data_IF_367238486837
#
_entry.id   IF_367238486837
#
_cell.length_a   1.000
_cell.length_b   1.000
_cell.length_c   1.000
_cell.angle_alpha   90.00
_cell.angle_beta   90.00
_cell.angle_gamma   90.00
#
_symmetry.space_group_name_H-M   'P 1'
#
loop_
_entity.id
_entity.type
_entity.pdbx_description
1 polymer ?
#
# COMPACT_ATOMS: atom_id res chain seq x y z
N UNK A 1 1.26 -12.18 8.35
CA UNK A 1 0.55 -12.29 9.24
C UNK A 1 2.05 -11.78 10.38
N UNK A 2 2.81 -12.67 10.72
CA UNK A 2 3.99 -12.23 11.88
C UNK A 2 4.58 -11.39 11.69
N UNK A 3 5.10 -11.10 10.25
CA UNK A 3 6.04 -10.23 9.80
C UNK A 3 6.03 -8.99 9.63
N UNK A 4 4.55 -8.73 9.77
CA UNK A 4 3.42 -7.34 10.16
C UNK A 4 3.27 -7.00 11.54
N UNK A 5 3.25 -8.36 12.18
CA UNK A 5 3.65 -7.96 13.93
C UNK A 5 5.18 -7.97 14.59
N UNK A 6 5.89 -8.53 13.56
CA UNK A 6 7.46 -8.07 14.41
C UNK A 6 7.67 -6.40 13.24
N UNK A 7 7.02 -5.86 12.59
CA UNK A 7 7.46 -4.54 11.91
C UNK A 7 6.49 -3.29 12.65
N UNK A 8 4.83 -3.60 13.24
CA UNK A 8 4.02 -2.89 13.72
C UNK A 8 4.72 -2.93 15.31
N UNK A 9 5.66 -3.80 15.76
CA UNK A 9 6.37 -3.72 17.24
C UNK A 9 5.10 -4.24 18.43
N UNK A 10 5.92 -4.28 19.45
CA UNK A 10 5.11 -4.86 20.82
C UNK A 10 3.75 -4.14 20.92
N UNK A 11 3.58 -2.74 20.91
CA UNK A 11 2.61 -1.93 21.14
C UNK A 11 1.39 -1.67 20.07
N UNK A 12 1.83 -2.60 18.69
CA UNK A 12 1.11 -2.51 17.46
C UNK A 12 0.28 -3.96 17.84
N UNK A 13 -0.87 -3.87 16.97
CA UNK A 13 -1.82 -4.62 16.69
C UNK A 13 -1.85 -5.32 15.43
N UNK A 14 -2.11 -6.35 15.18
CA UNK A 14 -2.34 -6.86 13.85
C UNK A 14 -3.31 -7.94 13.92
N UNK A 15 -4.38 -7.68 12.97
CA UNK A 15 -5.41 -8.56 12.74
C UNK A 15 -5.14 -9.64 11.59
N UNK A 16 -5.58 -10.65 11.54
CA UNK A 16 -5.21 -11.94 10.38
C UNK A 16 -7.03 -12.34 10.46
N UNK A 17 -7.57 -12.26 8.99
CA UNK A 17 -9.03 -12.31 8.93
C UNK A 17 -8.96 -13.77 7.39
N UNK A 18 -9.07 -15.11 7.66
CA UNK A 18 -9.15 -15.51 6.70
C UNK A 18 -10.65 -16.39 6.92
N UNK A 19 -11.25 -17.02 5.71
CA UNK A 19 -12.17 -17.84 5.58
C UNK A 19 -12.24 -19.51 6.14
N UNK A 20 -11.22 -19.94 6.02
CA UNK A 20 -10.60 -21.38 6.43
C UNK A 20 -10.07 -21.79 7.64
N UNK A 21 -11.02 -21.98 8.43
CA UNK A 21 -10.56 -22.29 9.64
C UNK A 21 -9.06 -22.89 9.90
N UNK A 22 -8.67 -24.03 8.82
CA UNK A 22 -7.80 -24.71 9.33
C UNK A 22 -6.26 -24.10 8.91
N UNK A 23 -6.81 -23.01 8.21
CA UNK A 23 -5.49 -22.05 7.99
C UNK A 23 -5.10 -21.13 8.92
N UNK A 24 -6.31 -20.51 9.86
CA UNK A 24 -6.15 -20.17 10.88
C UNK A 24 -5.70 -20.82 12.36
N UNK A 25 -6.07 -22.26 12.07
CA UNK A 25 -5.11 -22.92 12.97
C UNK A 25 -3.71 -23.42 12.98
N UNK A 26 -3.39 -23.19 11.71
CA UNK A 26 -2.03 -23.57 11.69
C UNK A 26 -1.32 -21.85 11.64
N UNK A 27 -2.21 -21.27 11.94
CA UNK A 27 -1.10 -19.77 12.00
C UNK A 27 -1.05 -19.78 13.41
N UNK A 28 -1.75 -19.68 13.76
CA UNK A 28 -2.23 -20.00 15.55
C UNK A 28 -1.61 -20.60 16.16
N UNK A 29 -1.05 -22.05 15.61
CA UNK A 29 -0.20 -23.03 16.21
C UNK A 29 1.31 -22.31 16.48
N UNK A 30 1.81 -21.35 15.30
CA UNK A 30 2.78 -20.74 15.36
C UNK A 30 2.89 -19.25 16.46
N UNK A 31 1.60 -19.17 16.72
CA UNK A 31 1.57 -18.09 17.52
C UNK A 31 2.42 -17.08 18.76
N UNK A 32 2.86 -18.32 19.74
CA UNK A 32 3.58 -18.20 20.84
C UNK A 32 5.17 -18.76 20.26
N UNK A 33 5.24 -18.65 19.26
CA UNK A 33 6.81 -19.71 19.12
C UNK A 33 7.12 -17.80 18.28
N UNK A 34 6.49 -16.96 17.58
CA UNK A 34 6.85 -15.99 17.21
C UNK A 34 6.61 -14.41 18.02
N UNK A 35 6.03 -14.88 18.83
CA UNK A 35 5.59 -14.09 20.14
C UNK A 35 7.26 -14.03 20.97
N UNK A 36 7.77 -15.52 21.61
CA UNK A 36 8.93 -15.49 21.62
C UNK A 36 10.46 -15.34 21.17
N UNK A 37 10.21 -15.22 19.91
CA UNK A 37 10.92 -15.07 18.96
C UNK A 37 11.28 -13.54 18.68
N UNK A 38 9.90 -12.81 18.75
CA UNK A 38 10.29 -11.22 18.65
C UNK A 38 10.63 -10.68 20.10
N UNK A 39 10.73 -11.63 20.93
CA UNK A 39 10.57 -10.55 22.64
C UNK A 39 9.75 -10.07 22.97
N UNK A 40 8.20 -10.74 22.35
CA UNK A 40 7.27 -9.90 22.97
C UNK A 40 6.63 -10.65 24.59
N UNK A 41 6.53 -9.87 25.22
CA UNK A 41 5.44 -10.22 26.91
C UNK A 41 4.60 -11.05 26.36
N UNK A 42 4.04 -10.03 25.16
CA UNK A 42 2.42 -10.87 24.86
C UNK A 42 1.74 -10.63 23.39
N UNK A 43 1.20 -11.68 22.66
CA UNK A 43 1.32 -11.93 21.56
C UNK A 43 0.45 -10.25 21.03
N UNK A 44 0.98 -10.00 19.69
CA UNK A 44 0.18 -8.83 19.46
C UNK A 44 -0.71 -8.86 18.30
N UNK A 45 -0.43 -10.05 17.76
CA UNK A 45 -1.46 -10.99 16.68
C UNK A 45 -2.68 -11.10 17.35
N UNK A 46 -3.81 -11.43 16.45
CA UNK A 46 -5.59 -11.98 16.56
C UNK A 46 -5.44 -12.51 15.38
N UNK A 47 -6.26 -13.71 14.98
CA UNK A 47 -6.97 -13.99 14.00
C UNK A 47 -8.37 -14.66 13.98
N UNK A 48 -9.19 -13.99 13.26
CA UNK A 48 -10.52 -13.97 13.01
C UNK A 48 -10.92 -14.76 12.08
N UNK A 49 -12.33 -15.54 12.13
CA UNK A 49 -12.49 -16.45 11.10
C UNK A 49 -13.64 -15.46 10.35
N UNK A 50 -13.99 -15.29 9.26
CA UNK A 50 -14.74 -14.43 8.34
C UNK A 50 -14.11 -14.46 6.75
N UNK A 51 -15.43 -13.96 6.25
CA UNK A 51 -14.88 -13.04 5.22
C UNK A 51 -14.44 -11.91 5.14
N UNK A 52 -13.85 -11.59 4.00
CA UNK A 52 -13.32 -10.26 3.84
C UNK A 52 -14.34 -9.12 3.15
N UNK A 53 -15.49 -9.82 2.65
CA UNK A 53 -16.30 -9.34 2.24
C UNK A 53 -16.98 -8.72 3.64
N UNK A 54 -17.21 -9.58 4.47
CA UNK A 54 -18.17 -8.75 5.96
C UNK A 54 -17.01 -9.04 7.02
N UNK A 55 -16.07 -7.62 7.20
CA UNK A 55 -15.15 -7.00 8.01
C UNK A 55 -16.03 -6.85 8.97
N UNK A 56 -17.30 -6.47 9.29
CA UNK A 56 -18.35 -6.48 10.53
C UNK A 56 -18.76 -7.38 11.28
N UNK A 57 -18.92 -8.53 10.47
CA UNK A 57 -19.02 -9.71 10.85
C UNK A 57 -18.01 -9.97 11.27
N UNK A 58 -16.98 -10.17 11.02
CA UNK A 58 -15.50 -10.06 11.81
C UNK A 58 -15.11 -9.20 12.93
N UNK A 59 -16.45 -8.63 13.77
CA UNK A 59 -16.03 -7.75 14.90
C UNK A 59 -14.89 -6.47 14.46
N UNK A 60 -14.79 -6.02 12.93
CA UNK A 60 -13.85 -5.24 12.37
C UNK A 60 -14.72 -3.77 13.06
N UNK A 61 -14.50 -2.60 13.40
CA UNK A 61 -15.22 -1.41 13.32
C UNK A 61 -15.09 -0.55 12.41
N UNK A 62 -15.66 0.29 11.71
CA UNK A 62 -15.51 1.54 11.61
C UNK A 62 -14.23 2.50 11.57
N UNK A 63 -13.71 2.95 11.15
CA UNK A 63 -12.38 3.62 10.76
C UNK A 63 -11.27 3.48 12.36
N UNK A 64 -11.19 2.31 12.21
CA UNK A 64 -10.33 1.46 13.37
C UNK A 64 -9.24 0.82 12.87
N UNK A 65 -8.85 0.82 11.20
CA UNK A 65 -7.51 0.33 11.03
C UNK A 65 -6.90 1.16 10.30
N UNK A 66 -5.54 1.54 10.51
CA UNK A 66 -4.32 2.63 10.10
C UNK A 66 -3.81 1.89 9.06
N UNK A 67 -4.17 0.83 8.46
CA UNK A 67 -3.53 -0.19 7.59
C UNK A 67 -4.01 -1.48 6.88
N UNK A 68 -4.37 -1.59 5.99
CA UNK A 68 -4.76 -2.56 5.23
C UNK A 68 -3.82 -3.21 4.54
N UNK A 69 -3.43 -4.52 5.12
CA UNK A 69 -2.85 -5.24 3.79
C UNK A 69 -2.97 -6.71 3.27
N UNK A 70 -2.82 -6.65 1.93
CA UNK A 70 -3.59 -8.16 1.34
C UNK A 70 -2.41 -8.43 -0.03
N UNK A 71 -2.54 -9.65 -0.11
CA UNK A 71 -1.66 -9.90 -1.30
C UNK A 71 -2.46 -11.71 -1.80
N UNK A 72 -2.46 -11.09 -3.33
CA UNK A 72 -3.02 -12.23 -4.35
C UNK A 72 -4.21 -13.00 -3.35
N UNK A 73 -5.59 -12.06 -2.64
CA UNK A 73 -7.08 -12.53 -2.27
C UNK A 73 -7.62 -11.72 -2.48
N UNK A 74 -7.97 -10.48 -3.32
CA UNK A 74 -8.88 -10.03 -3.68
C UNK A 74 -9.73 -10.37 -4.99
N UNK A 75 -8.24 -10.97 -5.73
CA UNK A 75 -8.87 -11.38 -7.09
C UNK A 75 -9.54 -13.01 -6.98
N UNK A 76 -9.68 -13.30 -5.85
CA UNK A 76 -10.33 -14.32 -5.35
C UNK A 76 -11.70 -14.35 -5.16
N UNK A 77 -11.81 -13.32 -4.56
CA UNK A 77 -13.20 -12.72 -4.46
C UNK A 77 -13.94 -12.70 -5.40
N UNK A 78 -15.07 -13.30 -5.78
CA UNK A 78 -16.49 -12.91 -6.73
C UNK A 78 -17.11 -11.65 -6.04
N UNK A 79 -16.60 -11.07 -5.04
CA UNK A 79 -17.63 -9.56 -4.40
C UNK A 79 -16.94 -8.65 -4.24
N UNK A 80 -15.93 -8.22 -5.46
CA UNK A 80 -14.62 -7.15 -5.09
C UNK A 80 -15.14 -5.97 -4.58
N UNK A 81 -16.53 -5.54 -5.10
CA UNK A 81 -17.23 -4.19 -4.59
C UNK A 81 -17.38 -4.15 -3.10
N UNK A 82 -17.55 -5.72 -2.96
CA UNK A 82 -18.18 -5.98 -1.15
C UNK A 82 -16.32 -5.45 -0.23
N UNK A 83 -15.68 -6.62 -0.88
CA UNK A 83 -14.12 -6.32 -0.48
C UNK A 83 -13.60 -4.90 -0.08
N UNK A 84 -14.12 -4.01 -1.23
CA UNK A 84 -13.18 -3.08 -1.13
C UNK A 84 -13.81 -1.70 -0.52
N UNK A 85 -15.38 -2.21 -0.81
CA UNK A 85 -16.27 -1.13 0.01
C UNK A 85 -15.77 -1.31 1.66
N UNK A 86 -15.84 -2.65 2.21
CA UNK A 86 -15.19 -3.13 3.66
C UNK A 86 -13.77 -2.75 4.35
N UNK A 87 -13.32 -2.93 3.27
CA UNK A 87 -11.64 -1.81 3.11
C UNK A 87 -11.74 -0.74 3.47
N UNK A 88 -12.32 0.18 2.55
CA UNK A 88 -12.59 1.62 2.64
C UNK A 88 -13.21 2.22 4.44
N UNK A 89 -14.27 0.95 4.37
CA UNK A 89 -15.33 1.28 5.82
C UNK A 89 -14.23 1.19 6.81
N UNK A 90 -13.48 0.02 6.76
CA UNK A 90 -12.56 0.13 7.64
C UNK A 90 -11.42 1.25 8.47
N UNK A 91 -10.95 1.34 7.37
CA UNK A 91 -9.54 2.18 7.34
C UNK A 91 -10.01 3.93 7.97
N UNK A 92 -9.59 4.00 8.89
CA UNK A 92 -9.59 5.57 9.25
C UNK A 92 -8.69 6.52 8.25
N UNK A 93 -9.48 7.70 8.37
CA UNK A 93 -9.00 9.03 7.29
C UNK A 93 -6.95 9.36 7.64
N UNK A 94 -6.57 8.93 6.39
CA UNK A 94 -5.62 9.04 6.99
C UNK A 94 -4.69 7.38 6.25
N UNK A 95 -5.70 6.07 6.77
CA UNK A 95 -5.52 5.11 6.38
C UNK A 95 -4.87 4.47 5.13
N UNK A 96 -4.26 3.61 4.89
CA UNK A 96 -3.37 3.15 3.71
C UNK A 96 -4.05 1.61 4.10
N UNK A 97 -4.95 1.26 2.22
CA UNK A 97 -4.82 0.30 1.41
C UNK A 97 -3.74 -0.06 1.02
N UNK A 98 -2.61 -0.93 1.10
CA UNK A 98 -1.80 -1.45 0.31
C UNK A 98 -1.36 -2.90 0.11
N UNK A 99 -2.36 -3.22 -1.12
CA UNK A 99 -2.27 -4.94 -1.67
C UNK A 99 -1.87 -5.00 -2.99
N UNK A 100 -1.62 -6.24 -3.54
CA UNK A 100 -0.59 -6.64 -4.73
C UNK A 100 -1.55 -7.90 -5.00
N UNK A 101 -1.94 -7.69 -6.66
CA UNK A 101 -2.65 -8.19 -7.02
C UNK A 101 -2.32 -8.81 -8.24
N UNK A 102 -3.42 -9.54 -9.16
CA UNK A 102 -2.66 -9.38 -10.57
C UNK A 102 -3.71 -9.13 -11.98
N UNK A 103 -3.01 -8.42 -12.70
CA UNK A 103 -3.94 -7.37 -13.47
C UNK A 103 -4.10 -8.25 -15.37
N UNK A 104 -4.92 -8.26 -15.61
CA UNK A 104 -5.00 -8.25 -17.18
C UNK A 104 -4.99 -7.43 -17.67
N UNK A 105 -4.59 -7.60 -19.22
CA UNK A 105 -4.91 -6.14 -20.40
C UNK A 105 -6.12 -5.83 -20.80
N UNK A 106 -7.11 -6.83 -20.63
CA UNK A 106 -8.31 -7.22 -21.64
C UNK A 106 -8.98 -7.60 -20.27
N UNK A 107 -10.35 -7.63 -20.44
CA UNK A 107 -11.54 -8.15 -19.77
C UNK A 107 -11.92 -9.92 -20.31
N UNK A 108 -11.85 -10.64 -19.23
CA UNK A 108 -11.89 -12.32 -19.36
C UNK A 108 -13.60 -12.36 -19.64
N UNK A 109 -13.33 -13.05 -20.34
CA UNK A 109 -14.93 -14.01 -20.75
C UNK A 109 -15.51 -14.64 -19.73
N UNK A 110 -16.69 -14.64 -18.96
CA UNK A 110 -17.76 -15.73 -17.92
C UNK A 110 -16.91 -16.87 -17.67
N UNK A 111 -16.48 -17.71 -18.84
CA UNK A 111 -15.99 -18.84 -19.26
C UNK A 111 -14.52 -18.92 -18.10
N UNK A 112 -13.64 -18.21 -18.77
CA UNK A 112 -12.32 -18.14 -18.11
C UNK A 112 -12.12 -17.72 -16.73
N UNK A 113 -13.30 -16.89 -16.41
CA UNK A 113 -13.36 -16.41 -14.76
C UNK A 113 -13.71 -17.27 -13.77
N UNK A 114 -14.52 -18.43 -14.95
CA UNK A 114 -15.34 -19.88 -14.00
C UNK A 114 -14.41 -20.93 -13.72
N UNK A 115 -13.29 -20.75 -14.43
CA UNK A 115 -12.55 -21.89 -14.69
C UNK A 115 -11.84 -22.24 -13.57
N UNK A 116 -11.86 -23.53 -13.49
CA UNK A 116 -11.10 -23.91 -11.59
C UNK A 116 -9.49 -23.64 -11.69
N UNK A 117 -8.57 -23.77 -12.63
CA UNK A 117 -7.78 -23.73 -13.15
C UNK A 117 -6.89 -22.38 -12.95
N UNK A 118 -7.57 -21.80 -13.81
CA UNK A 118 -7.28 -20.46 -13.74
C UNK A 118 -7.59 -19.32 -12.58
N UNK A 119 -8.69 -19.99 -12.20
CA UNK A 119 -8.89 -19.60 -10.60
C UNK A 119 -8.65 -19.97 -9.64
N UNK A 120 -7.66 -20.99 -9.52
CA UNK A 120 -6.79 -21.63 -8.05
C UNK A 120 -5.34 -21.20 -8.70
N UNK A 121 -5.01 -20.48 -9.91
CA UNK A 121 -3.63 -19.58 -10.68
C UNK A 121 -3.65 -18.16 -10.41
N UNK A 122 -4.45 -17.52 -9.91
CA UNK A 122 -5.37 -16.03 -9.60
C UNK A 122 -5.24 -15.53 -10.87
N UNK A 123 -5.42 -16.06 -11.92
CA UNK A 123 -5.34 -15.43 -13.04
C UNK A 123 -6.87 -15.47 -13.48
N UNK A 124 -8.07 -16.43 -13.15
CA UNK A 124 -9.80 -16.12 -13.67
C UNK A 124 -10.30 -15.04 -13.12
N UNK A 125 -9.53 -14.62 -11.72
CA UNK A 125 -10.08 -12.74 -10.98
C UNK A 125 -9.17 -11.93 -11.31
N UNK A 126 -8.16 -11.69 -11.95
CA UNK A 126 -7.50 -11.12 -12.65
C UNK A 126 -7.98 -9.56 -12.68
N UNK A 127 -8.40 -8.49 -12.19
CA UNK A 127 -8.53 -7.22 -12.68
C UNK A 127 -8.02 -6.71 -13.96
N UNK A 128 -9.02 -6.08 -14.91
CA UNK A 128 -8.72 -5.15 -15.93
C UNK A 128 -8.46 -3.99 -15.36
N UNK A 129 -7.59 -3.17 -15.32
CA UNK A 129 -7.54 -1.93 -15.00
C UNK A 129 -8.07 -0.88 -15.24
N UNK A 130 -8.74 -0.67 -16.02
CA UNK A 130 -9.97 0.53 -15.86
C UNK A 130 -10.81 0.10 -15.20
N UNK A 131 -11.43 -0.78 -15.26
CA UNK A 131 -12.76 -1.52 -14.20
C UNK A 131 -12.18 -1.52 -12.83
N UNK A 132 -11.15 -1.67 -12.43
CA UNK A 132 -10.46 -1.57 -11.35
C UNK A 132 -10.47 -0.37 -11.03
N UNK A 133 -9.82 0.88 -11.76
CA UNK A 133 -10.07 2.09 -11.62
C UNK A 133 -11.45 3.02 -11.25
N UNK A 134 -12.52 2.12 -12.02
CA UNK A 134 -13.72 2.91 -12.36
C UNK A 134 -14.80 2.40 -10.74
N UNK A 135 -13.99 0.80 -9.90
CA UNK A 135 -14.27 0.10 -8.98
C UNK A 135 -13.96 0.98 -7.75
N UNK A 136 -12.38 1.32 -8.00
CA UNK A 136 -12.35 2.18 -6.83
C UNK A 136 -12.79 3.36 -6.85
N UNK A 137 -12.76 4.20 -7.86
CA UNK A 137 -13.56 5.32 -8.04
C UNK A 137 -14.79 5.43 -6.89
N UNK A 138 -15.93 4.43 -7.09
CA UNK A 138 -16.75 4.09 -6.84
C UNK A 138 -17.08 4.04 -5.20
N UNK A 139 -16.30 3.48 -4.61
CA UNK A 139 -15.82 3.14 -3.56
C UNK A 139 -15.53 4.48 -2.62
N UNK A 140 -14.93 5.19 -3.33
CA UNK A 140 -14.27 6.61 -2.11
C UNK A 140 -12.64 6.28 -2.87
N UNK A 141 -12.20 5.95 -3.57
CA UNK A 141 -10.76 6.42 -4.03
C UNK A 141 -10.86 6.46 -5.54
N UNK A 142 -11.05 7.89 -5.94
CA UNK A 142 -11.12 8.39 -7.40
C UNK A 142 -9.70 8.26 -7.58
N UNK A 143 -8.45 8.23 -6.82
CA UNK A 143 -7.00 8.43 -7.16
C UNK A 143 -6.40 6.81 -6.44
N UNK A 144 -5.58 6.47 -6.83
CA UNK A 144 -4.47 5.48 -5.84
C UNK A 144 -3.15 5.34 -7.19
N UNK A 145 -2.17 5.07 -6.23
CA UNK A 145 -0.86 4.29 -7.28
C UNK A 145 -0.36 3.42 -6.84
N UNK A 146 0.58 2.65 -7.97
CA UNK A 146 1.37 1.65 -8.19
C UNK A 146 2.29 1.63 -7.83
N UNK A 147 3.13 1.27 -6.98
CA UNK A 147 4.38 1.45 -6.40
C UNK A 147 5.05 0.01 -6.36
N UNK A 148 4.88 -0.81 -7.15
CA UNK A 148 5.36 -2.25 -8.07
C UNK A 148 4.19 -2.29 -9.19
N UNK A 149 4.91 -3.00 -9.98
CA UNK A 149 4.46 -2.77 -11.66
C UNK A 149 5.07 -4.47 -11.99
N UNK A 150 5.13 -5.53 -12.31
CA UNK A 150 6.07 -6.47 -12.61
C UNK A 150 4.98 -7.43 -13.62
N UNK A 151 5.68 -7.98 -14.93
CA UNK A 151 5.05 -8.31 -15.74
C UNK A 151 5.14 -9.98 -15.97
N UNK A 152 4.11 -10.33 -15.72
CA UNK A 152 4.10 -12.44 -15.40
C UNK A 152 3.81 -12.70 -16.53
N UNK A 153 4.55 -14.08 -16.41
CA UNK A 153 4.89 -14.53 -17.61
C UNK A 153 4.05 -16.11 -17.08
N UNK A 154 3.07 -16.75 -18.09
CA UNK A 154 1.72 -17.68 -17.88
C UNK A 154 2.57 -19.06 -18.71
N UNK A 155 3.51 -19.70 -18.24
CA UNK A 155 4.93 -20.95 -18.83
C UNK A 155 3.83 -21.42 -19.20
N UNK A 156 2.74 -22.05 -18.61
CA UNK A 156 1.92 -23.36 -19.57
C UNK A 156 2.03 -22.81 -20.42
N UNK A 157 1.90 -23.71 -21.97
CA UNK A 157 1.57 -23.25 -23.24
C UNK A 157 -0.17 -23.66 -23.55
N UNK A 158 -0.65 -24.78 -22.99
CA UNK A 158 -1.88 -24.69 -22.89
C UNK A 158 -2.66 -23.75 -21.93
N UNK A 159 -2.18 -23.46 -20.92
CA UNK A 159 -3.27 -22.08 -20.31
C UNK A 159 -2.79 -20.48 -21.06
N UNK A 160 -1.65 -20.67 -21.96
CA UNK A 160 -1.81 -19.38 -22.70
C UNK A 160 -2.39 -19.58 -23.69
N UNK A 161 -2.87 -20.54 -24.62
CA UNK A 161 -3.56 -21.24 -25.46
C UNK A 161 -4.73 -20.77 -25.39
N UNK A 162 -5.30 -21.44 -24.06
CA UNK A 162 -6.66 -21.23 -23.52
C UNK A 162 -7.32 -19.74 -22.85
N UNK A 163 -6.30 -18.55 -22.80
CA UNK A 163 -6.20 -17.61 -21.99
C UNK A 163 -5.88 -16.42 -23.82
N UNK A 164 -5.63 -16.85 -24.59
CA UNK A 164 -5.84 -16.57 -25.79
C UNK A 164 -4.67 -15.21 -25.96
N UNK A 165 -3.56 -15.81 -25.23
CA UNK A 165 -2.38 -15.23 -24.80
C UNK A 165 -2.75 -13.69 -24.58
N UNK A 166 -3.54 -13.55 -23.12
CA UNK A 166 -3.59 -12.10 -22.47
C UNK A 166 -2.69 -12.33 -21.88
N UNK A 167 -2.03 -10.80 -21.65
CA UNK A 167 -0.48 -10.76 -20.86
C UNK A 167 -0.91 -10.25 -19.04
N UNK A 168 -0.47 -10.48 -18.34
CA UNK A 168 -0.88 -10.15 -17.33
C UNK A 168 0.27 -9.76 -16.56
N UNK A 169 0.25 -8.58 -15.13
CA UNK A 169 1.16 -8.01 -14.50
C UNK A 169 0.28 -8.09 -13.27
N UNK A 170 1.70 -8.08 -12.43
CA UNK A 170 1.25 -8.00 -10.73
C UNK A 170 1.79 -6.95 -10.57
N UNK A 171 0.74 -5.90 -9.92
CA UNK A 171 0.78 -5.05 -9.76
C UNK A 171 0.55 -4.92 -7.92
N UNK A 172 1.21 -3.96 -7.23
CA UNK A 172 0.81 -3.64 -5.78
C UNK A 172 0.45 -2.11 -5.75
N UNK A 173 -0.91 -1.89 -4.95
CA UNK A 173 -1.12 -0.49 -5.26
C UNK A 173 -1.19 -0.13 -4.07
N UNK A 174 -1.05 1.14 -3.59
CA UNK A 174 -1.23 2.03 -2.24
C UNK A 174 -2.54 3.00 -3.01
N UNK A 175 -3.16 2.91 -2.17
CA UNK A 175 -4.42 3.66 -1.83
C UNK A 175 -4.55 4.50 -0.34
N UNK A 176 -4.80 5.63 -0.39
CA UNK A 176 -5.11 6.52 0.86
C UNK A 176 -6.41 6.74 1.12
N UNK A 177 -6.69 7.02 2.09
CA UNK A 177 -7.92 7.20 2.53
C UNK A 177 -8.36 8.84 2.87
N UNK A 178 -8.29 9.41 2.11
CA UNK A 178 -8.78 10.67 2.61
C UNK A 178 -9.53 11.85 1.32
N UNK A 179 -10.19 12.78 1.86
CA UNK A 179 -10.89 13.50 1.10
C UNK A 179 -10.29 14.67 0.21
N UNK A 180 -11.43 15.22 -0.48
CA UNK A 180 -10.88 15.86 -1.54
C UNK A 180 -9.94 15.32 -2.72
N UNK A 181 -9.53 14.29 -3.23
CA UNK A 181 -8.97 13.34 -4.27
C UNK A 181 -9.92 13.89 -5.40
N UNK A 182 -9.11 14.07 -6.47
CA UNK A 182 -9.69 14.02 -8.26
C UNK A 182 -9.49 13.01 -8.54
N UNK A 183 -10.30 13.07 -9.73
CA UNK A 183 -10.07 11.82 -10.86
C UNK A 183 -8.84 12.33 -11.60
N UNK A 184 -8.30 13.54 -12.12
CA UNK A 184 -7.23 13.68 -12.36
C UNK A 184 -6.49 14.31 -11.93
N UNK A 185 -5.08 13.87 -12.40
CA UNK A 185 -3.48 14.41 -11.53
C UNK A 185 -4.01 15.92 -11.90
N UNK A 186 -3.99 16.76 -11.07
CA UNK A 186 -4.13 18.42 -11.19
C UNK A 186 -3.14 19.03 -10.76
N UNK A 187 -2.52 20.16 -11.30
CA UNK A 187 -1.23 21.29 -11.28
C UNK A 187 -1.63 21.95 -10.05
N UNK A 188 -0.99 22.22 -9.09
CA UNK A 188 -1.61 23.37 -7.94
C UNK A 188 -0.35 24.02 -7.41
N UNK A 189 1.12 23.61 -8.45
CA UNK A 189 2.04 24.25 -8.01
C UNK A 189 2.25 23.61 -6.84
N UNK A 190 2.39 22.32 -6.08
CA UNK A 190 2.99 21.88 -4.82
C UNK A 190 4.39 21.29 -5.18
N UNK A 191 4.84 21.37 -4.35
CA UNK A 191 6.59 20.57 -4.51
C UNK A 191 6.48 20.03 -2.56
N UNK A 192 6.61 18.11 -2.59
CA UNK A 192 7.05 17.77 -1.71
C UNK A 192 8.25 17.82 -1.46
N UNK A 193 9.16 17.40 -0.34
CA UNK A 193 10.27 17.53 -0.18
C UNK A 193 10.33 16.34 0.81
N UNK A 194 10.79 15.30 0.29
CA UNK A 194 11.65 14.19 1.38
C UNK A 194 12.62 14.47 2.43
N UNK A 195 12.33 14.55 4.07
CA UNK A 195 13.09 14.95 5.01
C UNK A 195 13.82 14.22 5.49
N UNK A 196 13.39 12.69 5.05
CA UNK A 196 14.26 11.34 5.87
C UNK A 196 13.56 10.96 7.38
N UNK A 197 14.47 10.29 7.77
CA UNK A 197 14.17 10.04 9.58
C UNK A 197 13.46 8.96 9.36
N UNK A 198 12.65 8.39 8.13
CA UNK A 198 12.35 6.83 8.46
C UNK A 198 13.62 6.07 8.49
N UNK A 199 13.13 4.85 9.42
CA UNK A 199 14.54 4.24 9.82
C UNK A 199 14.74 3.19 8.58
N UNK A 200 13.51 2.53 7.47
CA UNK A 200 14.10 1.64 6.66
C UNK A 200 14.58 2.53 5.26
N UNK A 201 13.94 3.96 5.18
CA UNK A 201 14.52 4.91 4.07
C UNK A 201 14.97 6.06 4.57
N UNK A 202 16.25 5.91 5.36
CA UNK A 202 16.82 6.77 5.89
C UNK A 202 17.57 8.04 4.08
N UNK A 203 17.10 7.59 3.14
CA UNK A 203 17.99 8.27 1.69
C UNK A 203 16.77 8.44 0.91
N UNK A 204 15.76 7.92 0.99
CA UNK A 204 14.91 8.14 0.04
C UNK A 204 13.83 7.16 0.41
N UNK A 205 12.65 7.98 -0.44
CA UNK A 205 10.99 7.06 -0.29
C UNK A 205 10.66 7.25 -1.86
N UNK A 206 10.41 5.71 -2.03
CA UNK A 206 9.28 5.16 -3.12
C UNK A 206 8.00 5.11 -2.58
N UNK A 207 7.85 5.82 -3.32
CA UNK A 207 6.05 6.69 -3.27
C UNK A 207 5.21 5.95 -4.12
N UNK A 208 5.79 5.75 -5.65
CA UNK A 208 5.25 4.94 -6.26
C UNK A 208 6.23 4.47 -7.31
N UNK A 209 6.01 3.42 -8.58
CA UNK A 209 6.97 3.00 -9.72
C UNK A 209 7.05 3.71 -9.91
N UNK A 210 6.71 5.24 -10.33
CA UNK A 210 7.58 6.13 -10.70
C UNK A 210 7.96 7.69 -10.24
N UNK A 211 7.64 7.57 -8.58
CA UNK A 211 7.65 8.13 -7.85
C UNK A 211 8.89 8.51 -6.74
N UNK A 212 10.06 8.14 -7.02
CA UNK A 212 10.79 8.63 -5.65
C UNK A 212 11.80 9.27 -5.26
N UNK A 213 11.19 9.97 -4.16
CA UNK A 213 11.75 11.29 -3.15
C UNK A 213 12.91 10.81 -2.72
N UNK A 214 13.86 11.48 -2.95
CA UNK A 214 15.18 11.37 -2.56
C UNK A 214 15.20 12.60 -1.02
N UNK A 215 16.16 12.20 -0.26
CA UNK A 215 16.33 13.42 1.29
C UNK A 215 16.92 14.34 0.77
N UNK A 216 16.03 15.53 0.90
CA UNK A 216 16.24 17.30 0.55
C UNK A 216 16.27 17.68 -0.68
N UNK A 217 15.47 16.94 -1.50
CA UNK A 217 15.38 17.16 -3.03
C UNK A 217 13.82 17.42 -2.82
N UNK A 218 13.49 19.14 -3.57
CA UNK A 218 12.40 19.50 -3.48
C UNK A 218 11.74 18.09 -5.22
N UNK A 219 10.94 17.88 -5.25
CA UNK A 219 9.91 17.30 -6.24
C UNK A 219 8.88 18.31 -6.38
N UNK A 220 8.31 18.46 -7.43
CA UNK A 220 6.42 19.13 -7.98
C UNK A 220 6.22 17.79 -7.81
N UNK A 221 4.81 17.88 -7.28
CA UNK A 221 3.70 17.11 -7.33
C UNK A 221 2.41 17.73 -7.50
N UNK A 222 1.26 16.37 -7.94
CA UNK A 222 -0.08 16.84 -8.25
C UNK A 222 -0.49 17.09 -6.86
N UNK A 223 -1.57 17.66 -7.23
CA UNK A 223 -2.47 17.97 -5.83
C UNK A 223 -2.89 16.84 -5.26
N UNK A 224 -3.29 15.65 -5.95
CA UNK A 224 -3.89 14.41 -5.56
C UNK A 224 -2.64 13.50 -4.19
N UNK A 225 -1.07 13.55 -4.96
CA UNK A 225 -0.10 13.48 -4.29
C UNK A 225 0.17 14.19 -2.87
N UNK A 226 0.26 15.00 -3.32
CA UNK A 226 0.37 15.85 -1.82
C UNK A 226 -0.81 15.99 -0.90
N UNK A 227 -1.82 15.76 -1.36
CA UNK A 227 -2.95 15.48 -0.43
C UNK A 227 -2.98 13.74 0.25
N UNK A 228 -2.21 12.70 -0.47
CA UNK A 228 -2.02 11.58 -0.25
C UNK A 228 -1.21 11.54 0.96
N UNK A 229 -0.23 12.31 0.44
CA UNK A 229 1.49 12.13 1.30
C UNK A 229 1.03 13.51 2.91
N UNK A 230 0.01 14.16 2.76
CA UNK A 230 0.00 15.31 3.65
C UNK A 230 -0.73 14.24 4.74
N UNK A 231 -1.96 13.36 4.44
CA UNK A 231 -3.16 12.99 4.94
C UNK A 231 -2.37 11.64 6.00
N UNK A 232 -1.83 11.27 5.49
CA UNK A 232 -1.22 9.89 5.25
C UNK A 232 0.18 9.64 7.20
N UNK A 233 0.43 8.60 6.99
CA UNK A 233 1.62 8.11 8.36
C UNK A 233 2.80 8.75 7.42
N UNK A 234 2.71 9.03 6.52
CA UNK A 234 3.96 9.40 5.66
C UNK A 234 4.46 10.88 5.89
N UNK A 235 3.04 11.92 5.93
CA UNK A 235 3.03 13.38 6.03
C UNK A 235 4.64 13.86 7.17
N UNK A 236 4.26 13.21 8.51
CA UNK A 236 5.39 13.73 9.25
C UNK A 236 6.88 13.85 8.65
N UNK A 237 7.29 12.84 7.66
CA UNK A 237 8.27 13.18 6.59
C UNK A 237 8.95 14.48 5.72
N UNK A 238 7.93 14.88 5.73
CA UNK A 238 7.64 15.32 4.30
C UNK A 238 7.38 16.70 4.55
N UNK A 239 7.73 17.55 4.20
CA UNK A 239 7.24 18.91 3.83
C UNK A 239 7.12 19.26 2.57
N UNK A 240 5.85 19.71 2.34
CA UNK A 240 4.65 20.07 1.43
C UNK A 240 4.45 21.34 1.65
N UNK A 241 4.82 22.32 0.43
CA UNK A 241 4.13 23.64 -0.13
C UNK A 241 2.68 23.80 -0.22
N UNK A 242 2.29 24.52 0.23
CA UNK A 242 1.17 25.27 0.21
C UNK A 242 0.47 24.70 -1.75
N UNK A 243 -0.70 24.68 -1.60
CA UNK A 243 -1.86 24.48 -2.62
C UNK A 243 -1.81 25.97 -3.51
N UNK A 244 -1.25 26.51 -4.43
CA UNK A 244 -1.37 27.96 -5.53
C UNK A 244 -2.40 27.66 -6.11
N UNK A 245 -2.73 28.61 -7.22
CA UNK A 245 -3.93 28.44 -8.25
C UNK A 245 -3.88 27.41 -8.87
N UNK A 246 -4.94 26.79 -9.31
CA UNK A 246 -4.94 25.45 -10.12
C UNK A 246 -4.29 25.85 -11.71
N UNK A 247 -3.13 25.31 -12.47
CA UNK A 247 -2.75 25.26 -13.66
C UNK A 247 -2.88 24.69 -14.74
N UNK A 248 -4.06 23.62 -14.25
CA UNK A 248 -4.65 22.31 -15.30
C UNK A 248 -3.50 21.02 -14.83
N UNK A 249 -3.97 20.55 -15.87
CA UNK A 249 -3.52 18.81 -15.49
C UNK A 249 -1.82 18.84 -15.21
N UNK A 250 -1.79 18.06 -14.12
CA UNK A 250 -0.18 17.49 -14.06
C UNK A 250 0.21 17.00 -14.81
N UNK A 251 1.46 17.57 -15.21
CA UNK A 251 2.60 16.96 -15.92
C UNK A 251 3.70 17.05 -15.19
N UNK A 252 4.53 16.09 -14.54
CA UNK A 252 5.36 15.88 -14.13
C UNK A 252 7.19 16.35 -14.64
N UNK A 253 7.10 16.14 -15.81
CA UNK A 253 8.25 16.60 -16.08
C UNK A 253 8.05 18.10 -16.37
N UNK A 254 7.27 18.58 -17.12
CA UNK A 254 7.10 20.43 -17.14
C UNK A 254 6.99 20.93 -15.55
N UNK A 255 6.16 20.22 -14.79
CA UNK A 255 6.18 21.00 -13.09
C UNK A 255 8.09 20.89 -12.84
N UNK A 256 8.54 19.96 -13.03
CA UNK A 256 9.86 19.49 -12.82
C UNK A 256 11.04 20.44 -13.18
N UNK A 257 11.05 20.93 -14.68
CA UNK A 257 11.82 21.71 -15.29
C UNK A 257 11.33 23.05 -14.79
N UNK A 258 9.83 23.73 -14.69
CA UNK A 258 9.66 24.79 -14.22
C UNK A 258 10.28 25.30 -12.74
N UNK A 259 10.62 23.68 -11.96
CA UNK A 259 11.07 24.15 -10.06
C UNK A 259 12.61 24.23 -10.59
N UNK A 260 12.89 23.71 -11.85
CA UNK A 260 14.75 24.01 -11.53
C UNK A 260 14.94 25.09 -12.32
N UNK A 261 13.87 25.67 -12.81
CA UNK A 261 14.29 27.20 -13.51
C UNK A 261 14.46 27.96 -12.42
N UNK A 262 13.74 27.77 -11.42
CA UNK A 262 13.24 28.66 -9.86
C UNK A 262 13.97 28.19 -8.85
N UNK A 263 14.65 27.20 -9.03
CA UNK A 263 15.53 27.03 -8.16
C UNK A 263 16.18 28.42 -7.49
N UNK A 264 16.63 29.61 -7.35
CA UNK A 264 17.18 30.77 -6.78
C UNK A 264 15.82 31.22 -6.32
N UNK A 265 14.20 30.84 -6.10
CA UNK A 265 13.04 31.39 -5.64
C UNK A 265 12.02 30.28 -4.82
N UNK A 266 12.90 29.23 -4.97
CA UNK A 266 11.93 28.27 -3.42
C UNK A 266 13.24 27.61 -3.02
N UNK A 267 13.04 28.96 -1.79
CA UNK A 267 14.11 28.67 -0.54
C UNK A 267 12.87 27.62 0.15
N UNK A 268 13.54 26.15 0.54
CA UNK A 268 13.08 25.98 0.92
C UNK A 268 13.41 26.63 2.44
N UNK A 269 12.81 26.43 3.30
CA UNK A 269 13.05 27.84 4.96
C UNK A 269 13.62 26.80 5.47
N UNK A 270 15.32 27.34 5.72
CA UNK A 270 16.10 26.05 6.07
C UNK A 270 16.10 25.87 7.45
N UNK A 271 15.54 27.17 8.26
CA UNK A 271 15.13 27.11 9.72
C UNK A 271 14.21 26.05 10.21
N UNK A 272 12.63 25.85 9.17
CA UNK A 272 11.72 24.86 8.99
C UNK A 272 12.54 23.30 8.75
N UNK A 273 13.83 23.31 8.16
CA UNK A 273 14.38 22.06 7.90
C UNK A 273 15.04 21.69 8.86
N UNK A 274 16.05 22.93 9.85
CA UNK A 274 16.80 22.65 10.54
C UNK A 274 15.70 22.23 12.10
N UNK A 275 14.35 23.03 12.62
CA UNK A 275 13.45 22.48 13.15
C UNK A 275 12.56 21.36 13.27
N UNK A 276 12.86 20.76 12.03
CA UNK A 276 12.32 19.44 11.37
C UNK A 276 13.45 18.40 11.49
N UNK A 277 14.48 18.67 11.67
CA UNK A 277 15.66 17.90 11.90
C UNK A 277 16.07 17.85 13.51
N UNK A 278 15.73 19.03 14.46
CA UNK A 278 15.70 19.03 15.59
C UNK A 278 14.59 17.84 16.71
N UNK A 279 13.11 18.27 15.77
CA UNK A 279 12.00 17.29 16.42
C UNK A 279 12.23 15.90 16.24
N UNK A 280 12.71 15.47 15.09
CA UNK A 280 13.26 14.03 14.41
C UNK A 280 14.27 13.34 15.66
N UNK A 281 14.84 13.56 16.09
CA UNK A 281 16.16 13.36 17.23
C UNK A 281 16.74 12.07 16.61
N UNK A 282 17.44 13.14 15.55
CA UNK A 282 18.10 12.35 14.25
C UNK A 282 19.62 11.73 14.68
N UNK A 283 19.45 10.66 15.40
CA UNK A 283 20.50 10.22 15.74
C UNK A 283 21.31 9.54 14.73
N UNK A 284 22.37 9.82 13.95
CA UNK A 284 23.04 9.32 12.83
C UNK A 284 23.45 7.71 12.66
N UNK A 285 23.00 7.65 11.25
CA UNK A 285 22.90 6.36 10.90
C UNK A 285 24.41 5.00 11.38
N UNK A 286 25.32 5.54 11.89
CA UNK A 286 26.24 4.87 13.00
C UNK A 286 25.95 4.45 13.83
N UNK A 287 25.21 5.00 14.79
CA UNK A 287 24.55 4.58 16.02
C UNK A 287 23.11 3.52 16.04
N UNK A 288 22.93 3.47 14.83
CA UNK A 288 21.87 2.56 14.46
C UNK A 288 21.95 0.88 14.05
N UNK A 289 23.24 1.06 13.00
CA UNK A 289 23.79 -0.41 12.21
C UNK A 289 23.97 -1.30 13.77
N UNK A 290 23.98 -1.27 15.11
CA UNK A 290 23.91 -2.21 15.98
C UNK A 290 22.86 -2.89 16.66
N UNK A 291 21.57 -1.90 16.21
CA UNK A 291 20.31 -2.42 17.14
C UNK A 291 19.63 -2.95 15.87
N UNK A 292 19.05 -3.67 16.37
CA UNK A 292 17.38 -4.68 15.13
C UNK A 292 16.41 -3.09 15.51
N UNK A 293 16.52 -2.61 14.37
CA UNK A 293 15.60 -1.38 14.43
C UNK A 293 14.44 -2.06 14.05
N UNK A 294 13.25 -2.26 15.25
CA UNK A 294 11.94 -1.55 15.12
C UNK A 294 11.65 -0.53 14.60
N UNK A 295 10.64 -0.73 13.45
CA UNK A 295 9.82 0.57 13.18
C UNK A 295 9.22 0.96 14.51
N UNK A 296 10.00 1.82 15.34
CA UNK A 296 9.23 2.91 16.65
C UNK A 296 8.70 3.80 16.50
N UNK A 297 7.78 3.67 15.14
CA UNK A 297 6.87 5.04 14.58
C UNK A 297 5.89 5.38 14.90
N UNK A 298 4.77 4.66 15.75
CA UNK A 298 3.72 4.75 16.02
C UNK A 298 3.42 4.76 17.50
N UNK A 299 2.75 5.15 18.03
CA UNK A 299 2.17 4.88 19.13
C UNK A 299 0.53 4.28 18.53
N UNK A 300 0.65 2.80 18.73
CA UNK A 300 -1.30 1.90 18.77
C UNK A 300 -1.25 2.35 17.16
N UNK A 301 -0.36 1.74 16.13
CA UNK A 301 -1.22 1.01 14.90
C UNK A 301 -1.76 0.12 15.24
N UNK A 302 -2.97 0.40 14.65
CA UNK A 302 -3.72 -1.20 13.92
C UNK A 302 -3.67 -1.42 12.58
N UNK A 303 -2.77 -2.59 12.37
CA UNK A 303 -2.76 -2.96 11.22
C UNK A 303 -3.44 -4.30 10.53
N UNK A 304 -4.24 -4.60 9.84
CA UNK A 304 -5.02 -5.81 9.00
C UNK A 304 -4.13 -6.26 7.80
N UNK A 305 -3.95 -7.40 8.03
CA UNK A 305 -4.04 -8.24 7.35
C UNK A 305 -4.78 -9.57 6.81
N UNK A 306 -5.33 -9.29 5.72
CA UNK A 306 -6.33 -10.24 5.06
C UNK A 306 -5.29 -10.84 3.49
N UNK A 307 -4.96 -12.00 4.25
CA UNK A 307 -3.91 -13.50 3.75
C UNK A 307 -4.92 -14.62 3.43
N UNK A 308 -5.14 -15.35 2.45
CA UNK A 308 -5.20 -16.87 1.91
C UNK A 308 -3.93 -17.24 1.30
N UNK A 309 -3.60 -18.25 2.05
CA UNK A 309 -2.49 -19.26 1.50
C UNK A 309 -2.61 -20.51 0.96
N UNK A 310 -3.61 -20.38 -0.44
CA UNK A 310 -2.93 -21.17 -1.12
C UNK A 310 -1.79 -21.64 -1.64
N UNK A 311 -1.10 -22.63 -2.04
CA UNK A 311 0.23 -22.41 -2.75
C UNK A 311 0.05 -22.07 -4.29
N UNK A 312 0.74 -20.90 -4.20
CA UNK A 312 0.83 -20.14 -5.24
C UNK A 312 2.09 -20.63 -5.97
N UNK A 313 1.88 -21.26 -7.56
CA UNK A 313 2.88 -21.78 -8.17
C UNK A 313 3.38 -20.65 -9.14
N UNK A 314 3.05 -18.93 -8.46
CA UNK A 314 3.36 -17.92 -9.22
C UNK A 314 4.86 -17.27 -8.65
N UNK A 315 5.91 -17.67 -9.36
CA UNK A 315 6.73 -17.09 -8.99
C UNK A 315 6.93 -15.28 -9.23
N UNK A 316 6.17 -14.17 -8.50
CA UNK A 316 6.25 -13.36 -8.04
C UNK A 316 7.30 -12.94 -7.55
N UNK A 317 8.60 -12.15 -8.01
CA UNK A 317 9.85 -11.35 -7.17
C UNK A 317 9.19 -10.52 -5.88
N UNK A 318 8.33 -10.29 -5.61
CA UNK A 318 7.89 -9.42 -4.08
C UNK A 318 6.53 -10.29 -3.47
N UNK A 319 6.34 -12.07 -3.84
CA UNK A 319 5.52 -12.14 -3.01
C UNK A 319 6.25 -12.75 -1.70
N UNK A 320 5.90 -12.21 -0.72
CA UNK A 320 6.76 -12.67 0.86
C UNK A 320 5.73 -13.62 1.33
N UNK A 321 5.74 -14.83 1.31
CA UNK A 321 5.69 -16.72 1.58
C UNK A 321 5.72 -16.51 2.77
#
# INVERSE_FOLDING_TARGET
>A
VYVLSKLVGETGRVIGVDMTQSQLDLAKKYQDEQRERFGYEKSNVEFRLGYIEDLAACGIEDESIDLVVSNCVVNLSPFKDLVLSEVYRVLKPGGELYFSDVYSDRRMSDELRHDPVLVGECLGGAFYEKDFRELMAQVGWPTFVHTVVDDMHVGALDLQTKLGFMSFTSCTVRAIKTSGLEEGEEDYGQVATYLGGMPEMPRYFDYSADIRFKKGKPVAVSGNTARMLAASRYGKYFHITEAGPHRGAFNALRAQQALEVHKGKCKIDRAFLEDAYERMDYKSFEDRVGQPTLLRTHEQQQTMQVNITYKCNLACKHCYL
#
